data_IF_810573545680
#
_entry.id   IF_810573545680
#
_cell.length_a   1.000
_cell.length_b   1.000
_cell.length_c   1.000
_cell.angle_alpha   90.00
_cell.angle_beta   90.00
_cell.angle_gamma   90.00
#
_symmetry.space_group_name_H-M   'P 1'
#
loop_
_entity.id
_entity.type
_entity.pdbx_description
1 polymer ?
#
# COMPACT_ATOMS: atom_id res chain seq x y z
N UNK A 1 -9.70 -3.33 -24.38
CA UNK A 1 -9.52 -3.83 -22.72
C UNK A 1 -7.70 -3.55 -22.06
N UNK A 2 -7.43 -2.00 -21.25
CA UNK A 2 -6.56 -1.61 -20.86
C UNK A 2 -5.96 -2.49 -19.87
N UNK A 3 -4.85 -3.74 -19.73
CA UNK A 3 -4.61 -3.85 -18.70
C UNK A 3 -3.44 -3.35 -18.46
N UNK A 4 -3.63 -2.86 -16.99
CA UNK A 4 -2.02 -1.86 -16.46
C UNK A 4 -1.13 -3.52 -16.20
N UNK A 5 0.24 -2.95 -16.26
CA UNK A 5 1.45 -3.50 -16.21
C UNK A 5 1.96 -2.95 -15.44
N UNK A 6 2.55 -3.77 -13.93
CA UNK A 6 3.57 -3.26 -13.01
C UNK A 6 4.90 -3.50 -13.29
N UNK A 7 5.92 -2.83 -12.57
CA UNK A 7 7.48 -2.89 -13.21
C UNK A 7 7.97 -3.15 -11.77
N UNK A 8 8.40 -4.00 -11.48
CA UNK A 8 9.54 -4.23 -10.12
C UNK A 8 10.71 -5.25 -10.61
N UNK A 9 11.71 -4.45 -9.71
CA UNK A 9 13.41 -5.09 -9.99
C UNK A 9 13.70 -5.30 -9.09
N UNK A 10 14.89 -6.50 -9.15
CA UNK A 10 15.09 -7.55 -7.92
C UNK A 10 16.64 -7.20 -7.82
N UNK A 11 17.30 -6.34 -7.10
CA UNK A 11 18.46 -6.61 -6.81
C UNK A 11 19.62 -7.43 -6.09
N UNK A 12 20.64 -8.05 -6.98
CA UNK A 12 21.27 -8.82 -6.39
C UNK A 12 22.67 -8.52 -6.60
N UNK A 13 23.36 -8.14 -5.40
CA UNK A 13 24.82 -7.40 -5.26
C UNK A 13 25.53 -8.85 -5.36
N UNK A 14 26.07 -8.98 -6.43
CA UNK A 14 27.40 -9.48 -6.29
C UNK A 14 29.01 -9.09 -6.14
N UNK A 15 29.42 -9.02 -4.96
CA UNK A 15 30.93 -9.19 -4.46
C UNK A 15 31.67 -10.09 -4.67
N UNK A 16 32.85 -9.93 -5.45
CA UNK A 16 33.63 -10.52 -5.85
C UNK A 16 34.81 -11.61 -5.21
N UNK A 17 35.35 -12.74 -6.00
CA UNK A 17 36.27 -13.24 -5.89
C UNK A 17 37.33 -13.70 -7.06
N UNK A 18 38.37 -13.06 -7.12
CA UNK A 18 39.19 -13.86 -7.78
C UNK A 18 40.29 -14.87 -7.58
N UNK A 19 40.79 -15.32 -8.59
CA UNK A 19 42.04 -16.12 -8.20
C UNK A 19 42.14 -17.62 -8.04
N UNK A 20 42.46 -18.47 -8.90
CA UNK A 20 43.18 -19.22 -9.05
C UNK A 20 43.23 -20.37 -10.18
N UNK A 21 44.01 -20.51 -10.77
CA UNK A 21 44.56 -21.04 -12.25
C UNK A 21 45.35 -22.46 -12.53
N UNK A 22 45.25 -23.22 -13.47
CA UNK A 22 46.30 -24.18 -13.92
C UNK A 22 45.89 -25.93 -13.73
N UNK A 23 45.61 -26.09 -14.76
CA UNK A 23 46.24 -27.51 -15.77
C UNK A 23 45.08 -28.79 -15.61
N UNK A 24 44.93 -29.82 -15.80
CA UNK A 24 44.80 -30.31 -17.26
C UNK A 24 44.26 -31.36 -17.69
N UNK A 25 44.56 -31.12 -19.19
CA UNK A 25 43.56 -31.93 -20.23
C UNK A 25 43.70 -33.65 -19.98
N UNK A 26 42.85 -34.35 -20.78
CA UNK A 26 42.17 -35.35 -21.63
C UNK A 26 41.65 -36.48 -20.98
N UNK A 27 40.85 -36.75 -22.40
CA UNK A 27 40.21 -38.04 -22.66
C UNK A 27 39.01 -38.93 -21.41
N UNK A 28 38.06 -38.62 -21.82
CA UNK A 28 37.11 -40.02 -22.55
C UNK A 28 35.93 -40.06 -22.61
N UNK A 29 35.02 -40.62 -24.04
CA UNK A 29 33.61 -40.68 -24.34
C UNK A 29 32.82 -41.24 -23.19
N UNK A 30 31.18 -40.80 -23.12
CA UNK A 30 30.14 -41.77 -23.32
C UNK A 30 30.16 -42.70 -22.21
N UNK A 31 29.75 -42.39 -20.90
CA UNK A 31 28.39 -43.25 -20.28
C UNK A 31 28.12 -42.30 -19.16
N UNK A 32 26.72 -42.45 -18.94
CA UNK A 32 26.08 -41.76 -17.84
C UNK A 32 26.04 -40.34 -16.84
N UNK A 33 25.33 -39.30 -17.88
CA UNK A 33 24.94 -37.90 -17.45
C UNK A 33 23.74 -38.06 -16.37
N UNK A 34 23.38 -39.29 -15.95
CA UNK A 34 21.79 -39.23 -15.31
C UNK A 34 22.28 -39.18 -13.43
N UNK A 35 23.15 -40.15 -13.39
CA UNK A 35 23.49 -40.20 -11.59
C UNK A 35 24.63 -39.17 -10.69
N UNK A 36 24.81 -38.23 -12.06
CA UNK A 36 25.72 -37.40 -11.22
C UNK A 36 24.79 -35.76 -10.96
N UNK A 37 23.86 -35.92 -11.03
CA UNK A 37 23.17 -34.66 -11.41
C UNK A 37 22.14 -34.72 -10.16
N UNK A 38 22.17 -35.72 -9.81
CA UNK A 38 20.99 -36.58 -8.81
C UNK A 38 21.89 -35.97 -7.27
N UNK A 39 22.94 -36.64 -7.15
CA UNK A 39 24.24 -36.22 -6.47
C UNK A 39 24.27 -35.13 -6.27
N UNK A 40 25.04 -34.51 -7.13
CA UNK A 40 24.67 -33.07 -7.11
C UNK A 40 23.85 -32.01 -6.61
N UNK A 41 22.45 -32.60 -6.62
CA UNK A 41 21.29 -31.63 -6.21
C UNK A 41 21.13 -32.60 -4.92
N UNK A 42 21.64 -33.72 -4.26
CA UNK A 42 21.19 -34.49 -2.90
C UNK A 42 22.38 -33.32 -2.27
N UNK A 43 23.97 -33.35 -2.74
CA UNK A 43 24.97 -32.56 -1.55
C UNK A 43 24.92 -31.08 -1.81
N UNK A 44 24.07 -30.35 -2.48
CA UNK A 44 23.57 -28.69 -2.47
C UNK A 44 22.46 -29.11 -1.20
N UNK A 45 21.73 -29.37 -1.53
CA UNK A 45 20.65 -29.85 -0.31
C UNK A 45 20.69 -30.15 1.25
N UNK A 46 22.15 -31.07 1.17
CA UNK A 46 22.63 -30.98 2.19
C UNK A 46 23.48 -30.13 3.40
N UNK A 47 24.12 -29.23 2.40
CA UNK A 47 24.88 -27.93 3.16
C UNK A 47 24.00 -26.78 2.94
N UNK A 48 22.93 -26.73 2.24
CA UNK A 48 21.92 -25.22 2.30
C UNK A 48 21.02 -26.05 3.39
N UNK A 49 20.26 -26.48 3.93
CA UNK A 49 19.48 -26.82 4.90
C UNK A 49 20.12 -26.40 6.32
N UNK A 50 21.08 -26.53 6.83
CA UNK A 50 21.52 -25.41 7.92
C UNK A 50 21.68 -23.99 7.57
N UNK A 51 21.54 -23.99 6.87
CA UNK A 51 22.48 -22.06 6.32
C UNK A 51 20.90 -21.77 6.40
N UNK A 52 20.00 -21.93 5.51
CA UNK A 52 18.59 -21.49 5.79
C UNK A 52 17.58 -21.45 6.55
N UNK A 53 17.82 -22.14 7.39
CA UNK A 53 16.86 -22.43 8.87
C UNK A 53 17.69 -21.06 9.79
N UNK A 54 19.07 -21.31 9.75
CA UNK A 54 19.77 -20.10 10.74
C UNK A 54 19.68 -18.48 9.62
N UNK A 55 19.84 -18.52 8.85
CA UNK A 55 19.33 -16.95 7.73
C UNK A 55 17.43 -17.00 7.86
N UNK A 56 16.50 -17.92 8.08
CA UNK A 56 15.19 -17.85 8.97
C UNK A 56 15.14 -17.15 9.50
N UNK A 57 15.70 -17.72 10.43
CA UNK A 57 15.82 -17.49 12.36
C UNK A 57 16.51 -15.87 12.67
N UNK A 58 17.39 -15.93 11.61
CA UNK A 58 18.10 -14.64 11.72
C UNK A 58 17.27 -13.10 11.26
N UNK A 59 16.42 -13.80 10.12
CA UNK A 59 15.22 -12.93 9.77
C UNK A 59 13.88 -12.42 10.74
N UNK A 60 13.19 -13.86 10.87
CA UNK A 60 12.50 -13.85 11.76
C UNK A 60 12.72 -12.74 13.10
N UNK A 61 14.12 -12.84 13.51
CA UNK A 61 14.82 -12.29 14.67
C UNK A 61 14.78 -10.53 14.76
N UNK A 62 15.37 -10.13 13.14
CA UNK A 62 15.09 -8.97 12.59
C UNK A 62 14.11 -8.51 12.31
N UNK A 63 12.98 -9.47 11.75
CA UNK A 63 11.43 -8.90 11.83
C UNK A 63 10.20 -9.02 12.97
N UNK A 64 11.20 -9.40 14.02
CA UNK A 64 10.58 -9.60 15.47
C UNK A 64 11.33 -8.17 16.55
N UNK A 65 12.64 -7.58 16.46
CA UNK A 65 13.28 -6.31 16.58
C UNK A 65 12.59 -5.55 15.89
N UNK A 66 12.15 -5.57 14.40
CA UNK A 66 11.63 -3.94 13.78
C UNK A 66 10.23 -3.86 14.16
N UNK A 67 9.76 -5.11 14.85
CA UNK A 67 8.07 -4.40 15.39
C UNK A 67 8.43 -4.26 17.19
N UNK A 68 9.53 -4.10 17.37
CA UNK A 68 9.45 -4.19 19.36
C UNK A 68 10.57 -2.75 19.27
N UNK A 69 10.45 -1.65 18.80
CA UNK A 69 11.37 -0.49 18.89
C UNK A 69 10.32 0.80 18.64
N UNK A 70 9.23 1.13 19.98
CA UNK A 70 9.19 2.24 20.70
C UNK A 70 10.47 3.06 20.89
N UNK A 71 9.93 4.34 20.62
CA UNK A 71 10.90 5.66 20.49
C UNK A 71 11.44 5.49 19.08
N UNK A 72 10.27 6.75 18.32
CA UNK A 72 11.14 7.76 16.95
C UNK A 72 9.63 8.37 16.17
N UNK A 73 8.67 8.66 16.86
CA UNK A 73 7.56 9.63 16.54
C UNK A 73 7.09 10.96 17.34
N UNK A 74 8.49 11.75 16.63
CA UNK A 74 8.28 13.30 17.29
C UNK A 74 9.58 13.68 16.36
N UNK A 75 9.01 14.08 15.21
CA UNK A 75 9.79 15.14 14.18
C UNK A 75 9.28 15.32 13.03
N UNK A 76 8.12 14.61 12.38
CA UNK A 76 7.59 15.54 11.05
C UNK A 76 6.25 16.21 11.15
N UNK A 77 6.15 17.11 11.37
CA UNK A 77 5.74 18.04 11.37
C UNK A 77 5.95 19.55 11.31
N UNK A 78 5.44 20.35 10.56
CA UNK A 78 5.92 21.51 10.05
C UNK A 78 7.10 21.69 8.79
N UNK A 79 6.44 21.31 7.74
CA UNK A 79 7.11 21.81 6.49
C UNK A 79 5.92 21.77 4.83
N UNK A 80 4.51 21.75 4.93
CA UNK A 80 3.63 21.83 4.02
C UNK A 80 2.63 22.94 3.98
N UNK A 81 3.08 24.00 4.52
CA UNK A 81 1.93 25.51 4.13
C UNK A 81 3.15 26.25 3.36
N UNK A 82 3.27 26.10 1.62
CA UNK A 82 3.63 27.63 1.00
C UNK A 82 3.82 27.13 -0.33
N UNK A 83 2.72 26.38 -1.10
CA UNK A 83 3.30 27.14 -2.65
C UNK A 83 1.62 26.58 -3.37
N UNK A 84 1.15 27.81 -3.33
CA UNK A 84 0.21 28.72 -4.49
C UNK A 84 1.39 30.03 -5.17
N UNK A 85 1.34 29.81 -6.61
CA UNK A 85 1.07 30.41 -7.62
C UNK A 85 1.73 30.14 -8.83
N UNK A 86 0.97 30.39 -9.94
CA UNK A 86 0.91 30.82 -11.52
C UNK A 86 0.42 29.80 -12.53
N UNK A 87 -0.74 29.24 -12.73
CA UNK A 87 -1.41 28.87 -14.08
C UNK A 87 -1.46 30.01 -15.34
N UNK A 88 -0.95 29.80 -16.28
CA UNK A 88 -2.00 31.14 -17.56
C UNK A 88 -0.73 30.99 -18.28
N UNK A 89 -0.99 30.76 -19.92
CA UNK A 89 0.06 30.74 -20.74
C UNK A 89 0.89 30.15 -21.27
N UNK A 90 1.05 28.64 -21.30
CA UNK A 90 2.12 27.80 -22.35
C UNK A 90 1.32 26.86 -22.76
N UNK A 91 -0.22 27.17 -22.95
CA UNK A 91 -1.16 26.32 -23.55
C UNK A 91 -1.17 25.97 -24.86
N UNK A 92 -1.02 27.49 -25.77
CA UNK A 92 -1.27 27.25 -27.32
C UNK A 92 0.60 27.08 -27.97
N UNK A 93 1.17 27.46 -26.92
CA UNK A 93 2.68 26.84 -28.12
C UNK A 93 3.00 25.57 -28.07
N UNK A 94 2.73 25.02 -27.23
CA UNK A 94 2.53 23.56 -26.52
C UNK A 94 2.00 22.43 -27.51
N UNK A 95 0.63 22.74 -28.04
CA UNK A 95 -0.41 22.55 -28.86
C UNK A 95 0.11 22.87 -30.51
N UNK A 96 0.36 23.76 -30.53
CA UNK A 96 0.90 24.73 -32.00
C UNK A 96 2.05 23.21 -32.47
N UNK A 97 3.22 23.44 -31.53
CA UNK A 97 4.17 22.13 -31.70
C UNK A 97 3.40 20.66 -32.10
N UNK A 98 2.86 20.48 -31.26
CA UNK A 98 2.25 18.80 -31.70
C UNK A 98 1.38 18.37 -32.67
N UNK A 99 0.77 19.72 -33.20
CA UNK A 99 0.24 19.91 -34.57
C UNK A 99 1.12 19.46 -35.57
N UNK A 100 2.43 20.24 -35.86
CA UNK A 100 3.54 20.52 -36.32
C UNK A 100 4.08 18.99 -36.97
N UNK A 101 4.72 18.32 -35.65
CA UNK A 101 5.22 17.27 -35.43
C UNK A 101 4.01 16.43 -36.13
N UNK A 102 3.02 15.79 -35.67
CA UNK A 102 1.74 14.80 -36.20
C UNK A 102 1.68 14.75 -37.64
N UNK A 103 2.23 16.49 -38.33
CA UNK A 103 1.86 16.38 -39.92
C UNK A 103 3.12 15.99 -40.60
N UNK A 104 4.33 15.37 -40.03
CA UNK A 104 5.47 15.39 -40.08
C UNK A 104 5.78 13.80 -40.34
N UNK A 105 4.47 12.63 -39.16
CA UNK A 105 4.55 11.38 -39.36
C UNK A 105 3.94 10.64 -40.45
N UNK A 106 3.19 11.73 -40.52
CA UNK A 106 1.47 11.29 -41.83
C UNK A 106 2.01 10.72 -43.26
N UNK A 107 3.17 11.39 -43.90
CA UNK A 107 4.15 11.36 -45.47
C UNK A 107 4.72 10.41 -45.51
N UNK A 108 5.32 9.28 -44.49
CA UNK A 108 5.88 7.93 -45.42
C UNK A 108 5.14 6.35 -44.74
N UNK A 109 4.25 6.70 -46.26
CA UNK A 109 3.36 5.37 -46.65
C UNK A 109 4.30 4.75 -47.49
N UNK A 110 4.98 3.19 -47.14
CA UNK A 110 5.49 2.35 -48.40
C UNK A 110 7.29 2.07 -48.05
N UNK A 111 7.60 1.68 -46.89
CA UNK A 111 9.13 0.65 -46.69
C UNK A 111 9.70 -0.19 -46.00
N UNK A 112 10.30 -0.99 -46.39
CA UNK A 112 10.64 -1.95 -45.46
C UNK A 112 10.82 -1.83 -44.37
N UNK A 113 10.58 -2.00 -42.73
CA UNK A 113 11.07 -1.86 -41.12
C UNK A 113 12.37 -2.17 -41.45
N UNK A 114 13.09 -1.12 -41.51
CA UNK A 114 14.32 -1.41 -41.26
C UNK A 114 14.73 -0.86 -39.98
N UNK A 115 15.25 -2.32 -39.32
CA UNK A 115 15.48 -2.02 -37.46
C UNK A 115 16.29 -0.96 -37.35
N UNK A 116 16.36 0.07 -36.90
CA UNK A 116 17.41 1.16 -36.56
C UNK A 116 18.70 0.53 -35.92
N UNK A 117 20.14 0.93 -36.23
CA UNK A 117 21.02 0.30 -35.52
C UNK A 117 21.22 1.28 -34.27
N UNK A 118 21.80 0.28 -33.51
CA UNK A 118 22.38 0.39 -31.99
C UNK A 118 23.18 1.59 -31.67
N UNK A 119 23.58 2.31 -32.88
CA UNK A 119 24.57 3.34 -32.73
C UNK A 119 23.47 4.72 -33.28
N UNK A 120 22.21 4.16 -33.89
CA UNK A 120 21.40 5.62 -34.13
C UNK A 120 20.91 5.89 -32.91
N UNK A 121 20.47 4.83 -31.85
CA UNK A 121 20.02 4.96 -30.81
C UNK A 121 20.11 5.31 -29.74
N UNK A 122 21.40 5.70 -29.63
CA UNK A 122 22.81 6.65 -28.72
C UNK A 122 22.34 7.93 -28.81
N UNK A 123 21.89 8.63 -30.26
CA UNK A 123 21.61 10.00 -30.42
C UNK A 123 20.46 9.75 -30.07
N UNK A 124 19.62 9.57 -29.67
CA UNK A 124 17.85 9.92 -29.30
C UNK A 124 18.33 10.52 -27.95
N UNK A 125 17.27 11.83 -27.54
CA UNK A 125 17.90 12.31 -26.53
C UNK A 125 16.87 11.23 -25.64
N UNK A 126 18.00 11.33 -24.03
CA UNK A 126 17.25 9.93 -22.98
C UNK A 126 16.39 10.69 -22.93
N UNK A 127 15.17 10.00 -22.84
CA UNK A 127 13.74 10.62 -21.87
C UNK A 127 14.09 9.99 -21.10
N UNK A 128 13.91 11.02 -19.35
CA UNK A 128 13.94 10.62 -18.57
C UNK A 128 13.08 9.84 -17.73
N UNK A 129 13.08 8.51 -17.42
CA UNK A 129 11.81 7.64 -17.08
C UNK A 129 12.57 7.09 -15.64
N UNK A 130 11.58 6.51 -15.01
CA UNK A 130 11.83 6.72 -13.37
C UNK A 130 12.65 5.11 -12.68
N UNK A 131 13.09 4.51 -14.02
CA UNK A 131 13.80 3.81 -14.17
C UNK A 131 15.32 3.34 -15.11
N UNK A 132 16.61 2.94 -14.33
CA UNK A 132 17.61 3.20 -15.99
C UNK A 132 17.78 1.96 -16.19
N UNK A 133 16.90 0.87 -15.59
CA UNK A 133 16.99 -0.59 -16.27
C UNK A 133 15.69 -1.24 -16.27
N UNK A 134 15.47 -2.02 -17.33
CA UNK A 134 14.54 -3.27 -17.21
C UNK A 134 14.93 -4.65 -17.54
N UNK A 135 15.03 -5.46 -16.52
CA UNK A 135 15.10 -6.77 -16.30
C UNK A 135 14.51 -7.58 -17.01
N UNK A 136 12.59 -7.70 -16.78
CA UNK A 136 11.28 -8.26 -16.54
C UNK A 136 10.58 -7.21 -16.04
N UNK A 137 9.23 -7.32 -16.90
CA UNK A 137 7.92 -7.26 -16.90
C UNK A 137 7.06 -8.24 -16.50
N UNK A 138 5.65 -7.95 -15.43
CA UNK A 138 4.41 -9.20 -15.07
C UNK A 138 3.97 -8.51 -15.17
N UNK A 139 2.84 -9.21 -15.37
CA UNK A 139 1.39 -9.04 -14.46
C UNK A 139 0.64 -10.12 -14.16
N UNK A 140 -0.32 -10.32 -13.81
CA UNK A 140 -1.43 -11.31 -13.53
C UNK A 140 -1.27 -12.76 -14.35
N UNK A 141 -1.05 -12.89 -15.37
CA UNK A 141 -1.00 -13.71 -16.39
C UNK A 141 0.56 -14.58 -16.80
N UNK A 142 1.52 -13.39 -16.80
CA UNK A 142 2.93 -13.92 -17.29
C UNK A 142 3.76 -13.29 -16.08
N UNK A 143 5.06 -13.33 -16.64
CA UNK A 143 6.50 -12.87 -16.78
C UNK A 143 7.18 -12.06 -17.53
N UNK A 144 7.80 -11.06 -18.46
CA UNK A 144 8.51 -11.56 -19.44
C UNK A 144 9.57 -10.67 -19.62
N UNK A 145 10.64 -11.15 -20.38
CA UNK A 145 12.33 -10.90 -20.25
C UNK A 145 11.95 -10.10 -21.88
N UNK A 146 13.03 -9.07 -21.76
CA UNK A 146 13.06 -8.25 -23.01
C UNK A 146 14.34 -8.98 -23.46
N UNK A 147 14.55 -8.93 -24.69
CA UNK A 147 16.06 -9.78 -25.00
C UNK A 147 16.85 -9.31 -25.86
N UNK A 148 16.74 -8.20 -25.95
CA UNK A 148 17.47 -7.15 -26.75
C UNK A 148 18.19 -5.91 -26.40
N UNK A 149 17.20 -5.33 -25.09
CA UNK A 149 17.47 -4.23 -24.43
C UNK A 149 17.21 -4.12 -22.88
N UNK A 150 18.39 -3.62 -22.31
CA UNK A 150 17.53 -2.91 -20.67
C UNK A 150 17.33 -2.05 -20.59
N UNK A 151 17.21 -0.65 -21.53
CA UNK A 151 16.69 0.66 -21.23
C UNK A 151 15.04 0.94 -21.13
N UNK A 152 14.42 0.73 -20.58
CA UNK A 152 13.34 1.17 -21.08
C UNK A 152 12.70 2.14 -21.67
N UNK A 153 13.35 3.46 -22.20
CA UNK A 153 12.72 3.94 -22.77
C UNK A 153 13.30 3.38 -24.70
N UNK A 154 13.99 2.57 -24.57
CA UNK A 154 14.53 2.02 -25.82
C UNK A 154 13.75 0.63 -26.26
N UNK A 155 12.83 -0.18 -25.56
CA UNK A 155 11.86 -1.04 -25.56
C UNK A 155 10.72 -0.69 -26.04
N UNK A 156 10.51 -1.77 -27.15
CA UNK A 156 8.75 -1.38 -27.47
C UNK A 156 8.06 -2.75 -26.39
N UNK A 157 7.07 -2.28 -25.97
CA UNK A 157 5.90 -3.06 -25.11
C UNK A 157 5.04 -3.40 -25.68
N UNK A 158 5.40 -4.05 -27.03
CA UNK A 158 4.52 -5.24 -27.37
C UNK A 158 4.77 -6.39 -26.96
N UNK A 159 3.97 -7.29 -25.78
CA UNK A 159 4.43 -8.30 -25.43
C UNK A 159 3.99 -9.43 -26.02
N UNK A 160 2.97 -9.28 -27.18
CA UNK A 160 2.82 -10.32 -28.45
C UNK A 160 4.22 -10.50 -29.30
N UNK A 161 4.94 -9.72 -29.74
CA UNK A 161 6.59 -9.93 -30.34
C UNK A 161 6.96 -11.19 -29.53
N UNK A 162 6.87 -12.38 -30.09
CA UNK A 162 8.31 -13.17 -29.61
C UNK A 162 9.68 -12.93 -30.34
N UNK A 163 9.53 -12.51 -30.80
CA UNK A 163 10.94 -12.10 -31.12
C UNK A 163 11.67 -10.82 -29.97
N UNK A 164 10.73 -10.41 -29.74
CA UNK A 164 11.69 -8.96 -28.78
C UNK A 164 11.53 -9.40 -27.26
N UNK A 165 10.53 -10.42 -27.30
CA UNK A 165 9.97 -10.82 -25.68
C UNK A 165 9.73 -12.44 -25.37
N UNK A 166 10.55 -12.31 -24.39
CA UNK A 166 10.69 -14.00 -23.72
C UNK A 166 9.28 -14.20 -22.54
N UNK A 167 8.83 -15.25 -22.84
CA UNK A 167 7.52 -15.10 -21.73
C UNK A 167 8.12 -16.50 -20.98
N UNK A 168 8.01 -16.21 -19.20
CA UNK A 168 8.12 -17.54 -18.63
C UNK A 168 7.78 -18.69 -19.01
N UNK A 169 6.24 -17.93 -19.04
CA UNK A 169 4.95 -18.94 -19.54
C UNK A 169 4.56 -19.26 -20.87
N UNK A 170 5.38 -20.17 -21.51
CA UNK A 170 4.79 -20.39 -23.03
C UNK A 170 3.43 -21.25 -22.79
N UNK A 171 3.20 -20.77 -24.17
CA UNK A 171 1.56 -21.43 -24.24
C UNK A 171 1.36 -22.70 -24.23
N UNK A 172 2.42 -23.52 -24.51
CA UNK A 172 2.55 -25.05 -24.53
C UNK A 172 3.28 -25.45 -22.70
N UNK A 173 3.22 -24.73 -21.66
CA UNK A 173 3.33 -25.06 -20.69
C UNK A 173 2.31 -24.86 -20.05
N UNK A 174 1.34 -23.67 -20.17
CA UNK A 174 0.39 -23.20 -19.88
C UNK A 174 -0.99 -24.26 -20.15
N UNK A 175 -1.19 -24.64 -21.57
CA UNK A 175 -1.49 -25.93 -22.15
C UNK A 175 -0.96 -27.17 -21.47
N UNK A 176 0.20 -27.56 -20.64
CA UNK A 176 0.17 -28.49 -19.87
C UNK A 176 0.17 -28.50 -18.19
N UNK A 177 -1.15 -27.27 -17.76
CA UNK A 177 -1.27 -27.18 -16.56
C UNK A 177 0.26 -26.36 -16.03
N UNK A 178 1.48 -25.80 -16.89
CA UNK A 178 2.94 -25.44 -15.67
C UNK A 178 2.27 -23.81 -16.67
N UNK A 179 3.57 -23.34 -14.80
CA UNK A 179 4.44 -24.12 -14.24
C UNK A 179 3.13 -24.02 -12.73
N UNK A 180 3.21 -25.25 -11.68
CA UNK A 180 2.34 -25.85 -10.94
C UNK A 180 2.71 -24.53 -9.88
N UNK A 181 1.46 -23.94 -9.25
CA UNK A 181 1.97 -23.21 -8.13
C UNK A 181 2.52 -24.05 -7.11
N UNK A 182 3.95 -23.30 -6.81
CA UNK A 182 4.67 -23.72 -5.45
C UNK A 182 3.65 -23.56 -4.41
N UNK A 183 3.06 -23.13 -3.98
CA UNK A 183 2.03 -22.85 -3.22
C UNK A 183 0.48 -22.36 -3.60
N UNK A 184 -0.28 -23.00 -3.21
CA UNK A 184 -1.60 -23.08 -2.76
C UNK A 184 -2.08 -21.69 -2.58
N UNK A 185 -2.47 -20.92 -3.27
CA UNK A 185 -2.77 -19.14 -2.39
C UNK A 185 -4.29 -20.12 -1.37
N UNK A 186 -3.72 -19.80 -0.05
CA UNK A 186 -4.68 -19.89 1.09
C UNK A 186 -5.81 -19.17 0.50
N UNK A 187 -7.44 -19.55 0.35
CA UNK A 187 -8.41 -18.88 0.41
C UNK A 187 -8.67 -17.89 1.70
N UNK A 188 -8.68 -16.53 1.34
CA UNK A 188 -8.89 -15.17 2.12
C UNK A 188 -9.98 -15.71 3.33
N UNK A 189 -9.79 -15.68 4.35
CA UNK A 189 -11.02 -15.54 5.39
C UNK A 189 -12.04 -14.72 4.73
N UNK A 190 -13.36 -15.10 5.18
CA UNK A 190 -14.61 -14.06 5.07
C UNK A 190 -14.57 -13.08 5.53
N UNK A 191 -14.69 -12.19 5.26
CA UNK A 191 -15.24 -10.92 5.91
C UNK A 191 -16.29 -11.79 7.49
N UNK A 192 -15.78 -10.72 8.47
CA UNK A 192 -16.15 -10.72 9.89
C UNK A 192 -17.73 -10.72 9.34
N UNK A 193 -18.64 -11.30 10.06
CA UNK A 193 -20.38 -11.06 9.97
C UNK A 193 -20.25 -9.98 10.62
N UNK A 194 -21.80 -9.19 10.04
CA UNK A 194 -21.97 -8.07 10.82
C UNK A 194 -22.41 -8.02 12.52
N UNK A 195 -22.50 -8.64 13.03
CA UNK A 195 -23.17 -9.45 14.40
C UNK A 195 -21.84 -9.14 15.48
N UNK A 196 -20.50 -9.80 15.02
CA UNK A 196 -19.41 -10.08 15.24
C UNK A 196 -19.11 -8.61 15.10
N UNK A 197 -18.67 -7.63 14.28
CA UNK A 197 -18.70 -6.00 13.96
C UNK A 197 -19.04 -5.18 14.92
N UNK A 198 -20.45 -5.72 15.10
CA UNK A 198 -21.38 -4.92 16.20
C UNK A 198 -20.93 -5.17 17.54
N UNK A 199 -20.88 -6.42 17.86
CA UNK A 199 -20.20 -6.68 19.44
C UNK A 199 -19.00 -6.25 19.63
N UNK A 200 -17.99 -6.41 18.83
CA UNK A 200 -16.96 -5.50 19.05
C UNK A 200 -16.83 -3.90 19.00
N UNK A 201 -17.70 -2.91 18.41
CA UNK A 201 -18.46 -1.95 18.25
C UNK A 201 -18.95 -1.36 19.89
N UNK A 202 -19.60 -2.44 20.47
CA UNK A 202 -19.96 -2.62 21.36
C UNK A 202 -18.95 -2.71 22.71
N UNK A 203 -18.34 -3.53 22.45
CA UNK A 203 -16.91 -3.94 23.54
C UNK A 203 -16.11 -2.82 23.60
N UNK A 204 -15.66 -1.79 22.60
CA UNK A 204 -14.78 -0.78 22.24
C UNK A 204 -14.96 0.40 22.87
N UNK A 205 -16.63 0.67 22.38
CA UNK A 205 -17.57 2.09 23.17
C UNK A 205 -17.77 1.57 24.66
N UNK A 206 -18.21 0.53 24.91
CA UNK A 206 -18.31 0.31 26.60
C UNK A 206 -16.64 0.53 27.46
N UNK A 207 -16.06 0.38 26.53
CA UNK A 207 -14.43 0.59 27.51
C UNK A 207 -13.95 2.07 27.40
N UNK A 208 -14.26 2.55 26.46
CA UNK A 208 -14.27 3.84 26.28
C UNK A 208 -15.06 4.85 27.00
N UNK A 209 -16.05 4.48 27.10
CA UNK A 209 -17.41 5.03 28.20
C UNK A 209 -16.86 5.20 29.53
N UNK A 210 -16.73 3.68 30.27
CA UNK A 210 -15.89 3.29 31.33
C UNK A 210 -14.97 3.99 31.80
N UNK A 211 -13.95 3.99 30.80
CA UNK A 211 -12.43 4.91 31.18
C UNK A 211 -12.60 6.29 30.97
N UNK A 212 -13.73 7.28 30.69
CA UNK A 212 -13.79 8.24 30.30
C UNK A 212 -14.88 8.98 31.86
N UNK A 213 -15.18 7.89 32.45
CA UNK A 213 -16.36 8.35 33.78
C UNK A 213 -14.94 7.95 34.82
N UNK A 214 -13.99 6.85 34.97
CA UNK A 214 -13.46 6.69 35.79
C UNK A 214 -12.49 7.62 35.83
N UNK A 215 -11.73 8.29 34.63
CA UNK A 215 -10.73 9.22 34.92
C UNK A 215 -11.04 10.64 35.38
N UNK A 216 -12.68 10.80 35.51
CA UNK A 216 -13.54 12.19 36.10
C UNK A 216 -14.40 11.88 37.23
N UNK A 217 -13.44 11.32 38.27
CA UNK A 217 -14.00 11.11 39.87
C UNK A 217 -15.19 12.41 40.25
N UNK A 218 -16.31 12.62 40.90
CA UNK A 218 -16.85 13.26 41.16
C UNK A 218 -17.30 14.17 40.10
N UNK A 219 -17.10 14.72 39.05
CA UNK A 219 -17.75 15.54 38.14
C UNK A 219 -18.68 15.00 37.14
N UNK A 220 -19.63 15.36 36.75
CA UNK A 220 -20.41 15.61 35.96
C UNK A 220 -19.85 14.90 34.22
N UNK A 221 -20.48 13.92 33.80
CA UNK A 221 -19.80 13.58 32.46
C UNK A 221 -20.99 13.09 31.54
N UNK A 222 -21.43 13.55 31.10
CA UNK A 222 -22.38 13.18 29.75
C UNK A 222 -21.40 12.97 28.59
N UNK A 223 -21.91 11.98 28.40
CA UNK A 223 -21.33 10.96 26.70
C UNK A 223 -22.76 11.32 25.90
N UNK A 224 -22.37 11.77 24.44
CA UNK A 224 -23.46 12.08 23.48
C UNK A 224 -24.75 12.22 24.37
N UNK A 225 -25.13 13.32 24.29
CA UNK A 225 -26.50 14.01 24.72
C UNK A 225 -27.11 13.73 24.52
N UNK A 226 -27.76 13.09 22.81
CA UNK A 226 -28.30 12.39 21.97
C UNK A 226 -28.37 11.17 21.46
N UNK A 227 -29.18 10.31 21.48
CA UNK A 227 -28.72 9.36 19.90
C UNK A 227 -28.69 9.68 18.74
N UNK A 228 -29.64 11.01 18.56
CA UNK A 228 -28.95 11.62 16.99
C UNK A 228 -27.78 12.08 16.92
N UNK A 229 -27.26 12.21 17.58
CA UNK A 229 -25.68 12.68 18.04
C UNK A 229 -24.52 11.74 17.51
N UNK A 230 -24.86 10.57 18.23
CA UNK A 230 -24.44 9.33 18.30
C UNK A 230 -24.80 8.62 16.45
N UNK A 231 -25.61 8.56 16.25
CA UNK A 231 -26.29 8.46 15.32
C UNK A 231 -25.60 9.14 13.64
N UNK A 232 -25.22 10.40 14.19
CA UNK A 232 -24.85 11.51 13.26
C UNK A 232 -22.96 11.13 13.16
N UNK A 233 -22.39 10.64 14.44
CA UNK A 233 -21.11 10.43 14.26
C UNK A 233 -21.05 9.44 13.56
N UNK A 234 -21.86 8.26 13.79
CA UNK A 234 -21.28 7.19 13.64
C UNK A 234 -21.49 7.07 11.91
N UNK A 235 -22.94 7.67 11.53
CA UNK A 235 -22.65 8.09 9.93
C UNK A 235 -21.56 8.63 9.32
N UNK A 236 -20.42 9.83 9.92
CA UNK A 236 -19.40 10.13 9.88
C UNK A 236 -18.33 9.77 9.43
N UNK A 237 -18.12 8.43 10.36
CA UNK A 237 -17.02 7.15 10.14
C UNK A 237 -17.09 6.22 9.47
N UNK A 238 -18.63 5.73 8.49
CA UNK A 238 -18.54 5.76 7.61
C UNK A 238 -18.42 6.46 6.11
N UNK A 239 -19.02 7.43 6.16
CA UNK A 239 -18.25 8.28 5.25
C UNK A 239 -16.79 8.44 5.05
N UNK A 240 -16.09 8.35 6.19
CA UNK A 240 -14.55 8.39 6.38
C UNK A 240 -13.82 7.35 6.23
N UNK A 241 -14.52 6.16 6.68
CA UNK A 241 -13.91 4.61 5.72
C UNK A 241 -14.41 4.84 4.37
N UNK A 242 -15.31 5.05 3.54
CA UNK A 242 -16.08 5.27 2.08
C UNK A 242 -15.26 5.97 1.20
N UNK A 243 -14.39 7.25 1.94
CA UNK A 243 -14.06 8.33 1.20
C UNK A 243 -12.47 7.61 1.59
N UNK A 244 -12.18 7.27 2.89
CA UNK A 244 -10.40 6.48 2.48
C UNK A 244 -10.70 5.22 1.46
N UNK A 245 -11.18 4.79 0.89
CA UNK A 245 -11.39 3.61 0.00
C UNK A 245 -11.36 4.07 -1.26
N UNK A 246 -11.21 5.71 -1.57
CA UNK A 246 -11.86 6.06 -2.85
C UNK A 246 -13.23 6.32 -3.18
N UNK A 247 -14.07 6.36 -2.51
CA UNK A 247 -15.26 7.01 -2.88
C UNK A 247 -15.79 8.54 -2.92
N UNK A 248 -15.62 9.03 -4.44
CA UNK A 248 -15.70 10.65 -4.54
C UNK A 248 -16.80 11.23 -4.02
N UNK A 249 -18.07 10.28 -3.73
CA UNK A 249 -19.02 10.78 -3.47
C UNK A 249 -19.35 11.06 -1.86
N UNK A 250 -18.81 10.19 -0.99
CA UNK A 250 -18.61 9.77 0.57
C UNK A 250 -17.50 11.44 0.84
N UNK A 251 -16.24 11.18 -0.29
CA UNK A 251 -15.78 12.75 0.26
C UNK A 251 -16.52 13.95 -0.09
N UNK A 252 -17.29 14.30 -1.00
CA UNK A 252 -17.96 15.15 -1.02
C UNK A 252 -19.13 15.25 0.22
N UNK A 253 -19.83 14.33 0.53
CA UNK A 253 -20.97 14.03 2.10
C UNK A 253 -20.01 14.57 3.46
N UNK A 254 -18.73 14.29 3.47
CA UNK A 254 -18.25 14.31 4.49
C UNK A 254 -18.22 16.46 4.72
N UNK A 255 -18.50 16.81 3.84
CA UNK A 255 -18.44 18.23 3.75
C UNK A 255 -19.91 18.55 4.90
N UNK A 256 -21.09 18.05 4.11
CA UNK A 256 -22.11 18.13 4.61
C UNK A 256 -22.22 17.81 5.61
N UNK A 257 -22.11 16.91 5.99
CA UNK A 257 -21.97 16.04 7.43
C UNK A 257 -21.35 16.67 8.62
N UNK A 258 -20.28 17.98 8.19
CA UNK A 258 -19.65 17.94 9.11
C UNK A 258 -20.53 19.65 9.66
N UNK A 259 -21.30 20.04 8.50
CA UNK A 259 -22.26 21.01 8.91
C UNK A 259 -23.50 20.55 9.68
N UNK A 260 -23.90 19.28 9.16
CA UNK A 260 -25.21 18.59 10.08
C UNK A 260 -24.47 18.30 11.45
N UNK A 261 -23.68 17.45 11.94
CA UNK A 261 -22.67 17.30 12.57
C UNK A 261 -22.55 18.61 13.96
N UNK A 262 -22.37 19.75 13.39
CA UNK A 262 -22.39 20.95 13.99
C UNK A 262 -24.11 21.66 14.62
N UNK A 263 -25.11 21.03 13.57
CA UNK A 263 -26.09 21.38 13.56
C UNK A 263 -26.49 21.01 15.07
N UNK A 264 -26.27 19.84 15.57
CA UNK A 264 -26.68 18.37 16.17
C UNK A 264 -25.93 19.10 17.73
N UNK A 265 -24.99 19.82 17.90
CA UNK A 265 -24.57 20.04 19.38
C UNK A 265 -25.46 21.57 19.79
N UNK A 266 -24.86 21.43 21.06
CA UNK A 266 -25.19 22.74 21.55
C UNK A 266 -25.75 24.45 20.97
N UNK A 267 -26.15 24.80 20.80
CA UNK A 267 -26.01 26.48 20.31
C UNK A 267 -25.05 27.42 21.78
N UNK A 268 -24.16 27.85 20.54
CA UNK A 268 -22.95 28.54 21.54
C UNK A 268 -22.26 27.80 22.23
N UNK A 269 -22.44 26.30 21.66
CA UNK A 269 -21.03 25.50 22.18
C UNK A 269 -20.05 25.64 21.26
N UNK A 270 -18.48 25.31 21.53
CA UNK A 270 -17.64 25.08 21.01
C UNK A 270 -17.34 23.61 20.54
N UNK A 271 -17.18 22.91 19.58
CA UNK A 271 -17.01 21.55 19.84
C UNK A 271 -15.19 20.66 19.00
N UNK A 272 -14.93 20.51 19.50
CA UNK A 272 -12.95 19.94 19.49
C UNK A 272 -13.31 18.37 19.71
N UNK A 273 -13.14 17.67 18.43
CA UNK A 273 -13.05 16.43 18.31
C UNK A 273 -12.07 15.86 17.08
N UNK A 274 -11.44 14.64 17.05
CA UNK A 274 -10.99 14.03 16.57
C UNK A 274 -11.22 12.47 15.68
N UNK A 275 -11.17 12.59 14.51
CA UNK A 275 -11.55 10.89 14.23
C UNK A 275 -10.03 10.05 13.75
N UNK A 276 -9.98 8.71 14.14
CA UNK A 276 -8.71 7.74 14.52
C UNK A 276 -9.08 6.62 13.95
N UNK A 277 -8.35 6.26 13.30
CA UNK A 277 -8.47 4.75 12.35
C UNK A 277 -7.08 4.10 13.16
N UNK A 278 -7.82 2.83 13.77
CA UNK A 278 -6.91 1.60 14.24
C UNK A 278 -6.85 0.07 13.17
N UNK A 279 -6.08 -0.52 12.70
CA UNK A 279 -5.42 -1.61 12.31
C UNK A 279 -6.45 -3.04 13.14
N UNK A 280 -6.85 -3.07 14.35
CA UNK A 280 -6.51 -3.62 15.45
C UNK A 280 -7.66 -3.27 16.59
N UNK A 281 -8.18 -4.15 16.98
CA UNK A 281 -9.47 -4.23 17.61
C UNK A 281 -9.59 -4.60 19.25
N UNK A 282 -8.43 -4.51 20.10
CA UNK A 282 -8.32 -4.86 21.20
C UNK A 282 -8.59 -3.57 21.71
N UNK A 283 -9.62 -3.27 22.45
CA UNK A 283 -10.44 -2.39 23.36
C UNK A 283 -9.44 -1.52 24.42
N UNK A 284 -8.53 -2.44 24.95
CA UNK A 284 -7.80 -2.08 26.09
C UNK A 284 -6.77 -0.86 25.30
N UNK A 285 -5.88 -1.36 24.28
CA UNK A 285 -5.28 -1.07 23.70
C UNK A 285 -5.71 0.18 22.93
N UNK A 286 -6.66 0.44 22.17
CA UNK A 286 -7.65 1.58 21.70
C UNK A 286 -7.82 2.40 22.51
N UNK A 287 -8.41 2.13 23.61
CA UNK A 287 -8.24 3.11 25.32
C UNK A 287 -6.97 4.01 25.01
N UNK A 288 -5.89 2.84 25.41
CA UNK A 288 -4.75 3.15 26.17
C UNK A 288 -4.34 4.56 24.87
N UNK A 289 -4.34 4.01 23.79
CA UNK A 289 -3.69 4.96 23.12
C UNK A 289 -4.62 6.30 22.42
N UNK A 290 -5.83 6.35 22.45
CA UNK A 290 -6.76 7.37 22.62
C UNK A 290 -6.73 8.11 23.84
N UNK A 291 -6.79 7.97 24.70
CA UNK A 291 -6.47 8.68 25.93
C UNK A 291 -4.85 9.23 26.11
N UNK A 292 -3.68 8.25 25.69
CA UNK A 292 -2.84 9.06 25.90
C UNK A 292 -2.48 10.51 24.51
N UNK A 293 -2.95 10.30 23.54
CA UNK A 293 -3.30 10.96 22.21
C UNK A 293 -4.24 12.10 22.30
N UNK A 294 -5.01 12.36 23.18
CA UNK A 294 -5.66 13.63 23.78
C UNK A 294 -6.11 13.85 25.27
N UNK A 295 -5.59 15.08 25.30
CA UNK A 295 -6.29 16.37 26.51
C UNK A 295 -7.81 16.08 27.04
N UNK A 296 -8.77 15.44 26.48
CA UNK A 296 -10.04 15.87 26.55
C UNK A 296 -10.44 15.10 28.02
N UNK A 297 -10.01 13.86 27.76
CA UNK A 297 -10.42 13.07 29.33
C UNK A 297 -10.21 13.96 30.52
N UNK A 298 -8.48 14.61 30.35
CA UNK A 298 -8.15 15.32 31.47
C UNK A 298 -8.47 16.86 31.81
N UNK A 299 -9.82 16.95 30.74
CA UNK A 299 -10.58 17.97 31.02
C UNK A 299 -10.71 18.30 32.75
N UNK A 300 -11.30 19.08 33.62
CA UNK A 300 -11.28 19.18 35.03
C UNK A 300 -12.65 19.91 34.89
N UNK A 301 -13.53 20.30 34.31
CA UNK A 301 -14.33 21.29 34.30
C UNK A 301 -15.98 20.51 34.57
N UNK A 302 -17.00 20.62 35.49
CA UNK A 302 -18.00 20.48 35.51
C UNK A 302 -19.09 20.19 34.65
N UNK A 303 -19.52 19.43 34.13
CA UNK A 303 -21.11 19.20 33.28
C UNK A 303 -19.98 19.40 32.06
N UNK A 304 -18.66 18.61 31.55
CA UNK A 304 -18.41 18.54 30.37
C UNK A 304 -18.59 17.54 29.64
N UNK A 305 -19.06 17.59 28.02
CA UNK A 305 -20.12 17.21 27.04
C UNK A 305 -18.85 16.48 26.61
N UNK A 306 -18.88 15.20 26.18
CA UNK A 306 -18.20 14.45 25.42
C UNK A 306 -18.78 14.11 23.99
N UNK A 307 -18.41 13.83 23.19
CA UNK A 307 -18.79 13.45 21.60
C UNK A 307 -18.24 11.65 21.65
N UNK A 308 -18.54 10.48 21.31
CA UNK A 308 -17.49 9.35 21.47
C UNK A 308 -18.69 8.53 19.91
N UNK A 309 -17.96 7.81 19.18
CA UNK A 309 -18.68 6.93 18.51
C UNK A 309 -17.43 5.95 17.64
N UNK A 310 -17.66 4.91 18.32
CA UNK A 310 -16.73 3.88 17.62
C UNK A 310 -17.79 2.83 15.81
N UNK A 311 -16.78 2.34 15.08
CA UNK A 311 -17.38 1.93 13.74
C UNK A 311 -16.67 1.22 13.70
N UNK A 312 -16.72 -0.41 13.47
CA UNK A 312 -15.97 -1.66 12.73
C UNK A 312 -16.41 -1.82 11.34
N UNK A 313 -14.93 -1.93 10.48
CA UNK A 313 -15.18 -2.40 9.40
C UNK A 313 -14.75 -3.66 8.96
N UNK A 314 -14.94 -4.91 8.92
CA UNK A 314 -14.50 -6.05 8.23
C UNK A 314 -14.52 -5.96 6.82
N UNK A 315 -12.67 -6.80 6.65
CA UNK A 315 -12.35 -7.29 5.68
C UNK A 315 -11.81 -8.37 5.06
N UNK A 316 -11.91 -8.97 4.00
CA UNK A 316 -11.06 -10.11 3.63
C UNK A 316 -9.96 -10.81 4.14
N UNK A 317 -9.87 -11.77 4.59
CA UNK A 317 -8.58 -12.05 5.74
C UNK A 317 -8.78 -11.96 7.09
N UNK A 318 -9.75 -11.74 7.50
CA UNK A 318 -10.03 -11.37 8.84
C UNK A 318 -10.06 -10.07 9.41
N UNK A 319 -9.61 -9.31 8.42
CA UNK A 319 -8.81 -7.66 8.73
C UNK A 319 -9.99 -6.66 9.20
N UNK A 320 -10.04 -6.28 10.14
CA UNK A 320 -10.73 -5.50 10.99
C UNK A 320 -10.07 -3.49 11.00
N UNK A 321 -10.41 -2.74 10.17
CA UNK A 321 -10.70 -1.24 10.44
C UNK A 321 -11.50 -0.54 11.47
N UNK A 322 -10.87 -0.50 12.58
CA UNK A 322 -11.82 0.56 13.57
C UNK A 322 -11.76 1.95 13.99
N UNK A 323 -12.54 2.71 13.48
CA UNK A 323 -12.66 4.50 13.30
C UNK A 323 -13.17 4.48 14.82
N UNK A 324 -12.48 5.36 15.42
CA UNK A 324 -13.25 6.07 16.85
C UNK A 324 -13.17 7.59 16.81
N UNK A 325 -14.28 8.06 16.87
CA UNK A 325 -14.88 9.33 17.09
C UNK A 325 -14.82 9.91 18.15
N UNK A 326 -13.77 10.97 18.87
CA UNK A 326 -13.61 11.14 20.31
C UNK A 326 -13.51 12.67 20.17
N UNK A 327 -14.28 13.30 20.77
CA UNK A 327 -14.59 15.32 21.35
C UNK A 327 -14.97 15.27 22.26
N UNK A 328 -14.41 16.80 22.76
CA UNK A 328 -15.70 17.37 23.70
C UNK A 328 -16.53 18.42 23.31
N UNK A 329 -17.50 18.92 23.77
CA UNK A 329 -18.35 19.76 23.48
C UNK A 329 -18.37 20.69 25.09
N UNK A 330 -17.37 21.58 24.59
CA UNK A 330 -17.92 22.76 25.80
C UNK A 330 -19.21 24.19 25.55
N UNK A 331 -19.39 24.05 26.81
CA UNK A 331 -20.97 24.93 26.80
C UNK A 331 -20.73 26.07 27.32
N UNK A 332 -19.82 26.25 28.09
CA UNK A 332 -19.21 27.26 28.50
C UNK A 332 -19.20 29.02 28.13
N UNK A 333 -19.35 29.24 26.85
CA UNK A 333 -19.51 30.34 26.52
C UNK A 333 -20.34 31.06 26.35
N UNK A 334 -21.75 31.04 27.37
CA UNK A 334 -22.43 31.93 27.54
C UNK A 334 -22.75 31.98 29.28
N UNK A 335 -22.05 31.66 30.30
CA UNK A 335 -21.80 32.01 31.45
C UNK A 335 -21.60 33.51 31.42
#
# INVERSE_FOLDING_TARGET
HTSGCSVVSLYLHASGCRGFCVCARAWCRMASCAVCAVRAVYAVRAVLKPQLAVASLLMFRQMREAFNDDELLSRFDIEEAMAEVSFGEQSEEQMERERISRSKFQKKGDGAKEEMSTDQLKELEHVNVPYDSLEAIFNNENLWIHKHHTDPALVSYDLEDMNAWDAFVEPRMKSSGMPVPFYQPKKLASKPPADRLRVMEHQILGELKLQIQYSRPGLSTIINKSAELEDTLQRGLELQEAAKMGDEVATRELDSWTKEAKGKMPPGSTFTGRVINYSYTDAKKIRKHLLASTDYASRQDDGTQFALAVKCFGFHGGICSVWVYFGVIDTDLLS
#
